data_IF_495453372791
#
_entry.id   IF_495453372791
#
_cell.length_a   1.000
_cell.length_b   1.000
_cell.length_c   1.000
_cell.angle_alpha   90.00
_cell.angle_beta   90.00
_cell.angle_gamma   90.00
#
_symmetry.space_group_name_H-M   'P 1'
#
loop_
_entity.id
_entity.type
_entity.pdbx_description
1 polymer ?
#
# COMPACT_ATOMS: atom_id res chain seq x y z
N UNK A 1 4.13 12.39 -4.38
CA UNK A 1 2.43 12.22 -5.34
C UNK A 1 2.56 13.08 -6.23
N UNK A 2 2.51 12.74 -7.90
CA UNK A 2 2.38 13.23 -8.88
C UNK A 2 0.57 14.09 -8.68
N UNK A 3 -0.06 13.68 -8.52
CA UNK A 3 -1.38 13.92 -8.41
C UNK A 3 -2.20 13.73 -7.50
N UNK A 4 -2.32 14.44 -6.31
CA UNK A 4 -2.47 13.97 -4.92
C UNK A 4 -4.10 13.28 -4.90
N UNK A 5 -5.10 14.05 -6.09
CA UNK A 5 -6.66 13.59 -5.78
C UNK A 5 -6.64 12.07 -6.76
N UNK A 6 -5.63 11.46 -7.53
CA UNK A 6 -5.66 10.03 -8.24
C UNK A 6 -5.19 9.41 -6.81
N UNK A 7 -4.20 9.61 -6.05
CA UNK A 7 -3.70 8.57 -4.88
C UNK A 7 -4.49 9.36 -4.12
N UNK A 8 -5.76 9.89 -3.78
CA UNK A 8 -6.52 9.94 -2.57
C UNK A 8 -7.44 9.02 -3.38
N UNK A 9 -7.87 9.10 -4.56
CA UNK A 9 -8.58 8.00 -5.25
C UNK A 9 -8.74 6.77 -4.99
N UNK A 10 -7.05 6.12 -5.04
CA UNK A 10 -6.31 4.87 -5.15
C UNK A 10 -6.56 4.52 -3.58
N UNK A 11 -6.02 5.18 -2.45
CA UNK A 11 -5.99 5.11 -1.45
C UNK A 11 -7.94 4.96 -0.59
N UNK A 12 -8.69 5.56 -1.41
CA UNK A 12 -10.00 5.34 -0.76
C UNK A 12 -10.71 4.17 -1.10
N UNK A 13 -10.34 3.96 -2.73
CA UNK A 13 -11.18 2.46 -3.80
C UNK A 13 -10.16 1.09 -2.59
N UNK A 14 -8.77 1.59 -2.95
CA UNK A 14 -8.04 0.22 -2.69
C UNK A 14 -8.25 -0.31 -0.83
N UNK A 15 -8.16 0.54 -0.18
CA UNK A 15 -8.16 0.31 1.16
C UNK A 15 -9.15 0.88 2.20
N UNK A 16 -9.80 1.70 1.29
CA UNK A 16 -11.38 2.42 2.46
C UNK A 16 -10.63 3.35 3.22
N UNK A 17 -9.53 4.09 2.75
CA UNK A 17 -9.25 4.85 3.62
C UNK A 17 -9.95 6.25 3.63
N UNK A 18 -10.13 6.66 4.78
CA UNK A 18 -10.73 8.09 4.82
C UNK A 18 -9.48 9.20 5.22
N UNK A 19 -10.26 10.13 4.09
CA UNK A 19 -9.41 11.25 4.30
C UNK A 19 -9.79 12.25 5.34
N UNK A 20 -8.90 12.81 6.16
CA UNK A 20 -8.83 13.76 7.49
C UNK A 20 -8.22 15.59 7.43
N UNK A 21 -7.55 15.29 6.51
CA UNK A 21 -6.49 16.54 6.14
C UNK A 21 -6.10 16.81 4.81
N UNK A 22 -6.74 18.02 4.33
CA UNK A 22 -6.29 18.46 2.86
C UNK A 22 -5.78 20.19 3.29
N UNK A 23 -4.09 20.09 2.92
CA UNK A 23 -3.71 21.83 2.60
C UNK A 23 -4.42 22.45 1.72
N UNK A 24 -5.32 22.03 0.62
CA UNK A 24 -5.54 22.39 -0.55
C UNK A 24 -4.77 23.36 -1.43
N UNK A 25 -4.42 24.65 -1.21
CA UNK A 25 -3.08 25.48 -2.41
C UNK A 25 -2.28 25.69 -1.08
N UNK A 26 -2.45 25.68 -0.27
CA UNK A 26 -1.72 26.22 1.02
C UNK A 26 -0.24 25.19 1.32
N UNK A 27 1.03 25.44 1.80
CA UNK A 27 2.17 24.51 1.66
C UNK A 27 2.37 24.71 3.10
N UNK A 28 2.25 23.78 3.76
CA UNK A 28 2.14 24.06 5.70
C UNK A 28 3.89 23.52 5.82
N UNK A 29 4.39 22.68 4.80
CA UNK A 29 5.82 21.61 4.70
C UNK A 29 6.58 22.25 3.08
N UNK A 30 6.79 21.09 2.75
CA UNK A 30 7.65 21.47 1.59
C UNK A 30 6.73 21.46 0.19
N UNK A 31 5.49 20.83 0.43
CA UNK A 31 5.06 20.85 -0.81
C UNK A 31 2.58 20.22 0.21
N UNK A 32 1.98 21.01 -1.27
CA UNK A 32 0.58 20.45 -0.70
C UNK A 32 0.66 18.81 -0.20
N UNK A 33 -0.41 18.63 0.61
CA UNK A 33 -0.28 17.40 1.19
C UNK A 33 -1.87 17.34 1.50
N UNK A 34 -2.05 15.92 2.00
CA UNK A 34 -2.94 15.49 2.30
C UNK A 34 -2.66 14.13 3.53
N UNK A 35 -3.88 14.38 4.65
CA UNK A 35 -3.54 12.77 5.71
C UNK A 35 -4.87 11.95 5.37
N UNK A 36 -4.89 10.72 5.48
CA UNK A 36 -5.69 9.26 5.61
C UNK A 36 -5.58 8.58 6.97
N UNK A 37 -6.90 8.10 6.89
CA UNK A 37 -6.58 7.13 8.06
C UNK A 37 -7.25 5.80 7.09
N UNK A 38 -5.90 4.63 7.58
CA UNK A 38 -5.86 3.11 6.72
C UNK A 38 -5.97 2.73 7.66
N UNK A 39 -7.10 2.07 8.21
CA UNK A 39 -7.42 1.09 9.36
C UNK A 39 -6.79 1.74 10.70
N UNK A 40 -7.11 2.86 11.03
CA UNK A 40 -6.30 3.50 12.05
C UNK A 40 -4.54 3.95 12.24
N UNK A 41 -4.27 3.75 11.11
CA UNK A 41 -2.50 3.77 10.93
C UNK A 41 -2.72 5.49 9.63
N UNK A 42 -1.92 6.12 10.17
CA UNK A 42 -1.69 8.00 9.32
C UNK A 42 -1.08 7.52 7.97
N UNK A 43 -1.36 7.64 7.32
CA UNK A 43 -0.75 8.00 5.73
C UNK A 43 -0.99 9.25 5.61
N UNK A 44 0.24 9.72 5.03
CA UNK A 44 0.43 11.36 4.59
C UNK A 44 0.99 11.23 3.27
N UNK A 45 0.70 11.87 2.31
CA UNK A 45 0.87 11.86 1.00
C UNK A 45 1.39 13.60 0.03
N UNK A 46 2.28 14.13 -0.24
CA UNK A 46 2.38 15.10 -0.61
C UNK A 46 2.85 14.73 -2.31
N UNK A 47 2.44 16.10 -2.85
CA UNK A 47 2.67 16.36 -3.60
C UNK A 47 4.03 16.65 -4.29
N UNK A 48 4.40 15.86 -5.59
CA UNK A 48 6.17 16.20 -5.88
C UNK A 48 5.89 15.13 -7.10
N UNK A 49 7.11 15.13 -7.46
CA UNK A 49 7.55 13.98 -9.02
C UNK A 49 6.99 12.52 -7.77
N UNK A 50 6.86 11.73 -9.37
CA UNK A 50 6.85 10.19 -8.95
C UNK A 50 8.65 10.11 -8.78
N UNK A 51 8.63 8.69 -7.93
CA UNK A 51 9.83 8.09 -8.38
C UNK A 51 10.16 7.59 -9.77
N UNK A 52 11.59 7.83 -9.87
CA UNK A 52 11.27 7.86 -11.65
C UNK A 52 12.24 6.63 -11.69
N UNK A 53 12.08 5.62 -10.64
CA UNK A 53 12.43 3.87 -10.76
C UNK A 53 11.59 3.09 -10.09
N UNK A 54 10.93 1.91 -10.83
CA UNK A 54 10.94 0.48 -9.56
C UNK A 54 11.96 0.16 -9.52
N UNK A 55 11.45 -0.09 -7.98
CA UNK A 55 12.63 -0.53 -7.11
C UNK A 55 11.81 -1.72 -6.21
N UNK A 56 12.09 -2.59 -5.62
CA UNK A 56 12.03 -3.90 -4.48
C UNK A 56 11.90 -2.75 -3.20
N UNK A 57 12.28 -1.63 -2.78
CA UNK A 57 11.70 -1.17 -1.86
C UNK A 57 10.30 -0.76 -1.92
N UNK A 58 9.71 -1.32 -0.95
CA UNK A 58 8.53 -1.17 -0.20
C UNK A 58 7.81 -1.04 1.26
N UNK A 59 6.73 -0.85 1.37
CA UNK A 59 5.66 -0.83 2.21
C UNK A 59 4.78 -2.25 2.43
N UNK A 60 5.09 -2.58 3.62
CA UNK A 60 4.18 -3.94 4.22
C UNK A 60 3.14 -3.30 4.63
N UNK A 61 2.16 -3.73 4.82
CA UNK A 61 0.71 -3.84 5.45
C UNK A 61 0.24 -5.01 5.56
N UNK A 62 -0.67 -5.46 6.75
CA UNK A 62 -0.81 -6.72 7.03
C UNK A 62 -2.87 -6.61 6.68
N UNK A 63 -3.28 -7.50 6.45
CA UNK A 63 -4.84 -7.82 5.66
C UNK A 63 -4.82 -8.75 5.98
N UNK A 64 -6.58 -9.16 6.75
CA UNK A 64 -6.90 -10.18 6.85
C UNK A 64 -7.09 -10.92 5.92
N UNK A 65 -7.05 -12.38 5.92
CA UNK A 65 -6.98 -13.74 4.88
C UNK A 65 -8.12 -13.76 4.14
N UNK A 66 -9.12 -13.53 4.53
CA UNK A 66 -10.48 -13.09 4.07
C UNK A 66 -10.66 -12.24 3.03
N UNK A 67 -10.23 -11.16 3.33
CA UNK A 67 -10.04 -9.56 2.41
C UNK A 67 -9.29 -9.74 1.31
N UNK A 68 -8.45 -10.57 1.40
CA UNK A 68 -6.74 -10.71 0.58
C UNK A 68 -7.44 -10.47 -1.11
N UNK A 69 -8.86 -11.37 -1.61
CA UNK A 69 -9.36 -11.37 -2.28
C UNK A 69 -9.97 -10.19 -2.86
N UNK A 70 -10.45 -9.50 -2.09
CA UNK A 70 -11.29 -8.55 -2.16
C UNK A 70 -10.16 -6.72 -2.67
N UNK A 71 -9.08 -6.78 -1.92
CA UNK A 71 -8.15 -6.40 -1.76
C UNK A 71 -7.40 -6.24 -3.60
N UNK A 72 -7.32 -7.22 -4.13
CA UNK A 72 -6.94 -7.79 -5.01
C UNK A 72 -7.79 -7.15 -6.43
N UNK A 73 -8.88 -7.54 -5.88
CA UNK A 73 -9.52 -7.11 -7.45
C UNK A 73 -10.14 -5.73 -7.22
N UNK A 74 -9.94 -4.73 -6.12
CA UNK A 74 -9.71 -3.92 -6.13
C UNK A 74 -8.39 -3.18 -6.59
N UNK A 75 -7.23 -3.62 -6.75
CA UNK A 75 -5.70 -3.26 -7.04
C UNK A 75 -5.69 -3.34 -9.02
N UNK A 76 -6.34 -4.30 -9.35
CA UNK A 76 -6.95 -4.76 -10.26
C UNK A 76 -7.13 -4.12 -11.27
N UNK A 77 -8.94 -3.69 -10.85
CA UNK A 77 -10.10 -2.52 -11.34
C UNK A 77 -9.03 -1.23 -11.46
N UNK A 78 -8.26 -1.07 -10.79
CA UNK A 78 -7.48 0.40 -11.35
C UNK A 78 -6.47 0.31 -12.59
N UNK A 79 -6.08 -0.54 -12.58
CA UNK A 79 -5.08 -1.26 -13.90
C UNK A 79 -3.92 -1.08 -13.16
N UNK A 80 -3.75 -1.04 -11.89
CA UNK A 80 -2.32 -1.11 -11.54
C UNK A 80 -1.11 -2.25 -11.38
N UNK A 81 -0.25 -1.46 -11.48
CA UNK A 81 0.95 -2.85 -11.93
C UNK A 81 0.95 -3.64 -10.96
N UNK A 82 0.91 -5.11 -10.96
CA UNK A 82 0.78 -6.51 -10.22
C UNK A 82 2.78 -7.30 -10.10
N UNK A 83 3.10 -7.10 -9.71
CA UNK A 83 4.05 -8.42 -9.64
C UNK A 83 3.93 -9.92 -9.19
N UNK A 84 4.45 -10.68 -10.05
CA UNK A 84 4.18 -11.90 -9.93
C UNK A 84 4.41 -12.05 -7.98
N UNK A 85 3.49 -12.99 -7.72
CA UNK A 85 3.60 -13.81 -6.22
C UNK A 85 4.24 -14.55 -6.22
N UNK A 86 5.27 -14.19 -5.13
CA UNK A 86 6.89 -15.06 -4.29
C UNK A 86 6.95 -16.20 -4.09
N UNK A 87 6.97 -17.17 -4.18
CA UNK A 87 7.17 -18.44 -3.26
C UNK A 87 7.22 -18.32 -1.80
N UNK A 88 6.46 -18.80 -1.14
CA UNK A 88 6.70 -18.00 0.65
C UNK A 88 6.96 -19.95 1.31
N UNK A 89 7.60 -19.72 2.44
CA UNK A 89 7.36 -21.18 2.94
C UNK A 89 6.63 -21.11 3.68
N UNK A 90 6.37 -22.68 4.21
CA UNK A 90 5.11 -22.74 5.01
C UNK A 90 4.56 -22.09 6.22
N UNK A 91 3.30 -21.62 6.33
CA UNK A 91 3.41 -20.66 7.53
C UNK A 91 4.00 -19.24 7.65
N UNK A 92 4.27 -18.61 6.81
CA UNK A 92 4.47 -17.24 6.38
C UNK A 92 3.16 -16.36 5.88
N UNK A 93 1.87 -17.27 5.15
CA UNK A 93 0.98 -16.87 5.03
C UNK A 93 1.12 -16.21 3.38
N UNK A 94 0.05 -15.33 3.04
CA UNK A 94 0.02 -14.79 0.98
C UNK A 94 0.71 -13.96 0.90
N UNK A 95 1.43 -13.36 0.13
CA UNK A 95 1.63 -12.23 -0.08
C UNK A 95 1.14 -11.68 -1.28
N UNK A 96 0.76 -10.06 -1.64
CA UNK A 96 0.43 -9.91 -3.50
C UNK A 96 1.31 -7.88 -2.80
N UNK A 97 2.31 -8.48 -3.93
CA UNK A 97 2.96 -6.94 -4.07
C UNK A 97 1.94 -6.01 -5.62
N UNK A 98 2.32 -4.80 -5.39
CA UNK A 98 1.79 -4.03 -6.65
C UNK A 98 2.44 -2.59 -6.04
N UNK A 99 2.06 -1.63 -7.57
CA UNK A 99 2.88 0.06 -7.54
C UNK A 99 1.56 0.58 -7.50
N UNK A 100 1.68 1.64 -6.71
CA UNK A 100 0.84 2.75 -6.92
C UNK A 100 1.11 3.56 -8.42
N UNK A 101 0.55 4.47 -8.15
CA UNK A 101 1.10 5.59 -9.93
C UNK A 101 2.33 6.18 -9.69
N UNK A 102 2.80 6.05 -8.71
CA UNK A 102 4.09 7.16 -8.57
C UNK A 102 4.99 5.98 -7.78
N UNK A 103 5.15 4.68 -8.79
CA UNK A 103 6.21 3.55 -8.47
C UNK A 103 6.33 3.39 -7.34
N UNK A 104 5.61 3.67 -6.02
CA UNK A 104 5.47 3.01 -5.03
C UNK A 104 5.57 1.53 -4.90
N UNK A 105 6.32 0.36 -4.30
CA UNK A 105 5.54 -0.84 -4.20
C UNK A 105 4.73 -1.14 -2.54
N UNK A 106 4.26 -1.78 -2.86
CA UNK A 106 2.82 -2.05 -1.52
C UNK A 106 3.52 -3.52 -1.55
N UNK A 107 3.17 -4.41 -0.64
CA UNK A 107 3.14 -5.20 -0.29
C UNK A 107 1.72 -5.84 0.58
N UNK A 108 0.59 -6.76 0.32
CA UNK A 108 -0.21 -7.01 1.64
C UNK A 108 0.06 -8.28 1.77
N UNK A 109 -0.32 -8.71 3.15
CA UNK A 109 0.03 -9.69 3.66
C UNK A 109 -0.30 -10.57 4.83
N UNK A 110 -0.53 -11.25 4.85
CA UNK A 110 -1.98 -12.36 5.77
C UNK A 110 -1.28 -13.22 6.63
N UNK A 111 0.00 -13.22 7.04
CA UNK A 111 0.82 -13.53 8.24
C UNK A 111 1.15 -12.94 9.30
N UNK A 112 1.38 -13.57 10.39
CA UNK A 112 1.49 -12.33 11.49
C UNK A 112 3.40 -12.89 11.96
N UNK A 113 3.36 -11.55 12.39
CA UNK A 113 5.34 -11.62 13.11
C UNK A 113 5.14 -13.00 13.16
N UNK A 114 4.59 -13.30 14.46
CA UNK A 114 4.72 -14.87 15.21
C UNK A 114 4.59 -15.82 14.54
N UNK A 115 3.40 -16.06 13.68
CA UNK A 115 3.48 -16.96 12.49
C UNK A 115 5.27 -17.00 11.88
N UNK A 116 5.39 -15.99 11.38
CA UNK A 116 6.36 -16.14 10.36
C UNK A 116 8.09 -16.27 11.14
N UNK A 117 7.85 -16.07 12.36
CA UNK A 117 9.01 -16.55 12.87
C UNK A 117 9.31 -17.59 13.20
N UNK A 118 8.03 -18.39 13.92
CA UNK A 118 7.65 -19.94 13.84
C UNK A 118 8.01 -20.69 12.62
N UNK A 119 7.62 -20.21 11.27
CA UNK A 119 8.22 -20.69 10.35
C UNK A 119 10.18 -20.56 10.05
N UNK A 120 10.24 -19.93 10.31
CA UNK A 120 11.61 -19.36 10.07
C UNK A 120 12.28 -20.29 10.95
N UNK A 121 12.07 -20.56 12.28
CA UNK A 121 12.73 -21.27 13.05
C UNK A 121 12.66 -23.02 12.55
N UNK A 122 11.67 -23.09 12.06
CA UNK A 122 11.28 -24.60 11.24
C UNK A 122 12.10 -24.81 10.16
N UNK A 123 12.33 -23.66 9.10
CA UNK A 123 13.39 -24.43 8.43
C UNK A 123 14.51 -23.85 7.99
#
# INVERSE_FOLDING_TARGET
MKDLDRTSDFLTNVFEAKEIYSSGEKKHSYSKEKYFLVNGLWFAIMEGEPLSEKTYNHVALKVAEKDLEQYIERVESLGLEVLDERSRINGEGKSFYFYDYDNHLFELHTGTLEHRMEAYKKS
#
